data_IF_801739008963
#
_entry.id   IF_801739008963
#
_cell.length_a   1.000
_cell.length_b   1.000
_cell.length_c   1.000
_cell.angle_alpha   90.00
_cell.angle_beta   90.00
_cell.angle_gamma   90.00
#
_symmetry.space_group_name_H-M   'P 1'
#
loop_
_entity.id
_entity.type
_entity.pdbx_description
1 polymer ?
#
# COMPACT_ATOMS: atom_id res chain seq x y z
N UNK A 1 8.16 8.68 21.48
CA UNK A 1 6.85 9.14 20.85
C UNK A 1 5.87 8.43 20.37
N UNK A 2 4.25 8.71 20.96
CA UNK A 2 3.59 7.56 20.61
C UNK A 2 3.19 7.13 19.49
N UNK A 3 3.68 7.64 18.08
CA UNK A 3 3.93 7.29 16.74
C UNK A 3 4.77 6.57 16.82
N UNK A 4 5.99 6.72 17.16
CA UNK A 4 7.30 5.68 17.27
C UNK A 4 6.99 4.45 18.23
N UNK A 5 6.15 4.10 19.06
CA UNK A 5 5.80 2.69 19.74
C UNK A 5 4.92 2.02 19.17
N UNK A 6 4.09 2.95 18.33
CA UNK A 6 2.86 2.34 17.51
C UNK A 6 3.61 1.69 16.41
N UNK A 7 4.88 2.29 15.34
CA UNK A 7 5.63 1.78 14.73
C UNK A 7 6.22 0.48 15.32
N UNK A 8 7.00 0.38 16.36
CA UNK A 8 7.50 -0.82 16.83
C UNK A 8 6.59 -1.84 17.44
N UNK A 9 4.94 -1.30 17.71
CA UNK A 9 4.05 -2.61 17.92
C UNK A 9 3.61 -2.87 16.31
N UNK A 10 3.65 -2.20 15.29
CA UNK A 10 3.34 -2.39 14.46
C UNK A 10 3.85 -3.80 13.82
N UNK A 11 5.70 -3.58 14.01
CA UNK A 11 6.45 -4.53 13.49
C UNK A 11 6.30 -5.91 14.32
N UNK A 12 5.71 -5.56 15.45
CA UNK A 12 5.45 -7.22 16.42
C UNK A 12 4.05 -7.86 15.64
N UNK A 13 3.37 -7.40 15.03
CA UNK A 13 1.77 -7.86 13.97
C UNK A 13 2.38 -8.41 12.69
N UNK A 14 2.55 -9.14 12.29
CA UNK A 14 2.38 -10.19 11.31
C UNK A 14 1.03 -9.91 9.92
N UNK A 15 0.41 -8.71 10.31
CA UNK A 15 -0.96 -8.38 9.92
C UNK A 15 -0.70 -6.93 8.59
N UNK A 16 -0.98 -7.07 7.72
CA UNK A 16 -0.86 -5.59 6.95
C UNK A 16 -1.36 -4.71 8.09
N UNK A 17 -1.32 -3.25 7.62
CA UNK A 17 -2.20 -2.16 8.18
C UNK A 17 -3.37 -2.26 7.38
N UNK A 18 -4.35 -1.85 8.78
CA UNK A 18 -5.40 -2.22 8.11
C UNK A 18 -6.45 -1.32 6.96
N UNK A 19 -7.06 -1.94 6.04
CA UNK A 19 -7.29 -1.25 4.45
C UNK A 19 -6.02 -1.42 3.74
N UNK A 20 -4.80 -2.06 4.04
CA UNK A 20 -4.06 -2.53 2.83
C UNK A 20 -4.17 -4.46 2.90
N UNK A 21 -4.34 -4.12 1.43
CA UNK A 21 -4.55 -5.30 0.65
C UNK A 21 -3.38 -5.94 -0.44
N UNK A 22 -3.10 -7.10 -0.19
CA UNK A 22 -2.05 -7.14 -1.88
C UNK A 22 -2.61 -7.28 -3.27
N UNK A 23 -2.67 -6.30 -3.95
CA UNK A 23 -3.08 -6.53 -5.38
C UNK A 23 -1.92 -6.23 -6.45
N UNK A 24 -2.23 -6.79 -7.60
CA UNK A 24 -1.57 -6.97 -9.02
C UNK A 24 -1.61 -5.37 -9.38
N UNK A 25 0.01 -4.83 -8.77
CA UNK A 25 0.41 -3.25 -9.57
C UNK A 25 1.18 -3.18 -10.81
N UNK A 26 0.42 -2.54 -12.18
CA UNK A 26 1.11 -2.79 -13.04
C UNK A 26 2.15 -2.37 -13.23
N UNK A 27 1.76 -0.87 -13.32
CA UNK A 27 3.05 0.31 -13.26
C UNK A 27 3.35 0.98 -12.20
N UNK A 28 4.90 1.50 -11.94
CA UNK A 28 5.65 1.86 -10.89
C UNK A 28 6.10 2.97 -11.37
N UNK A 29 6.01 4.02 -10.86
CA UNK A 29 6.54 5.69 -11.61
C UNK A 29 7.00 6.08 -10.26
N UNK A 30 8.64 6.39 -9.93
CA UNK A 30 9.32 6.72 -9.60
C UNK A 30 9.52 8.03 -9.35
N UNK A 31 9.67 8.99 -8.68
CA UNK A 31 9.71 10.14 -8.52
C UNK A 31 10.49 10.98 -7.78
N UNK A 32 11.60 11.75 -8.41
CA UNK A 32 12.40 12.67 -7.22
C UNK A 32 11.51 12.92 -6.13
N UNK A 33 12.60 13.92 -5.48
CA UNK A 33 12.32 14.69 -4.05
C UNK A 33 11.25 15.72 -4.71
N UNK A 34 11.08 16.62 -5.41
CA UNK A 34 10.19 17.56 -6.46
C UNK A 34 8.94 16.82 -6.60
N UNK A 35 8.73 15.33 -6.71
CA UNK A 35 7.70 15.16 -7.51
C UNK A 35 7.74 14.91 -8.91
N UNK A 36 9.28 15.17 -9.52
CA UNK A 36 9.25 14.97 -11.16
C UNK A 36 9.28 13.44 -11.33
N UNK A 37 8.95 12.59 -12.41
CA UNK A 37 9.13 11.75 -12.60
C UNK A 37 10.77 11.22 -12.95
N UNK A 38 11.26 10.08 -12.33
CA UNK A 38 12.59 9.76 -13.13
C UNK A 38 12.62 9.56 -14.65
N UNK A 39 11.71 8.95 -14.90
CA UNK A 39 11.78 8.31 -15.95
C UNK A 39 10.54 8.73 -17.10
N UNK A 40 10.35 9.02 -18.25
CA UNK A 40 9.54 9.48 -19.03
C UNK A 40 8.34 8.40 -19.26
N UNK A 41 8.62 6.88 -18.82
CA UNK A 41 7.53 6.02 -18.91
C UNK A 41 7.83 5.36 -17.45
N UNK A 42 6.25 4.75 -17.43
CA UNK A 42 6.57 4.02 -15.92
C UNK A 42 7.31 2.23 -16.50
N UNK A 43 7.85 1.96 -15.15
CA UNK A 43 7.84 0.68 -15.38
C UNK A 43 6.94 -0.37 -14.67
N UNK A 44 6.42 -1.17 -16.08
CA UNK A 44 5.67 -2.33 -15.99
C UNK A 44 6.34 -3.07 -15.73
N UNK A 45 5.52 -4.01 -14.66
CA UNK A 45 6.26 -4.93 -13.90
C UNK A 45 5.25 -6.37 -14.45
N UNK A 46 4.56 -6.36 -15.14
CA UNK A 46 3.49 -7.45 -15.47
C UNK A 46 5.06 -8.73 -16.54
N UNK A 47 4.54 -9.69 -16.25
CA UNK A 47 4.65 -10.53 -16.86
C UNK A 47 3.87 -11.42 -17.29
N UNK A 48 4.41 -11.58 -18.97
CA UNK A 48 3.12 -12.78 -19.67
C UNK A 48 3.69 -14.21 -19.46
N UNK A 49 4.96 -14.20 -19.49
CA UNK A 49 5.05 -15.57 -19.35
C UNK A 49 4.90 -16.03 -17.84
N UNK A 50 4.95 -15.30 -16.88
CA UNK A 50 4.61 -15.65 -15.30
C UNK A 50 2.99 -15.93 -15.11
N UNK A 51 2.28 -16.78 -14.69
CA UNK A 51 0.76 -16.48 -14.78
C UNK A 51 0.47 -16.09 -13.23
N UNK A 52 1.46 -15.63 -12.04
CA UNK A 52 1.22 -15.32 -10.98
C UNK A 52 1.34 -13.59 -11.18
N UNK A 53 2.38 -13.55 -11.75
CA UNK A 53 2.64 -11.83 -12.29
C UNK A 53 2.42 -11.26 -13.55
N UNK A 54 1.18 -12.04 -14.38
CA UNK A 54 0.65 -11.66 -15.78
C UNK A 54 -0.09 -10.40 -15.73
N UNK A 55 -0.66 -9.82 -14.93
CA UNK A 55 -1.09 -8.58 -14.25
C UNK A 55 -0.60 -7.86 -13.67
N UNK A 56 0.52 -7.59 -13.36
CA UNK A 56 1.39 -6.78 -12.75
C UNK A 56 1.83 -7.92 -11.13
N UNK A 57 3.20 -6.95 -10.37
CA UNK A 57 3.71 -7.47 -9.05
C UNK A 57 2.43 -7.05 -8.14
N UNK A 58 2.41 -8.58 -7.35
CA UNK A 58 1.42 -8.24 -5.84
C UNK A 58 1.93 -7.81 -5.02
N UNK A 59 1.61 -6.03 -4.76
CA UNK A 59 1.87 -4.94 -4.29
C UNK A 59 1.21 -4.80 -2.59
N UNK A 60 1.52 -4.43 -1.83
CA UNK A 60 0.46 -4.06 -0.56
C UNK A 60 0.02 -2.89 -0.62
N UNK A 61 -1.18 -2.47 -1.22
CA UNK A 61 -1.56 -1.28 -1.43
C UNK A 61 -2.43 -0.77 -0.42
N UNK A 62 -3.57 0.32 -0.33
CA UNK A 62 -4.78 0.97 0.18
C UNK A 62 -5.15 0.25 -0.63
N UNK A 63 -6.41 -0.21 0.05
CA UNK A 63 -7.80 -0.76 -0.64
C UNK A 63 -8.81 0.37 -1.16
N UNK A 64 -8.60 0.65 -2.39
CA UNK A 64 -9.73 1.35 -2.82
C UNK A 64 -10.90 0.83 -2.60
N UNK A 65 -12.08 1.45 -1.53
CA UNK A 65 -13.73 0.65 -1.88
C UNK A 65 -14.05 2.46 -2.07
N UNK A 66 -16.03 1.77 -2.54
CA UNK A 66 -16.63 2.88 -2.69
C UNK A 66 -17.11 3.08 -1.11
N UNK A 67 -17.46 4.22 -0.60
CA UNK A 67 -17.74 4.81 0.85
C UNK A 67 -19.11 5.55 0.36
N UNK A 68 -20.24 4.94 0.76
CA UNK A 68 -20.94 5.60 1.21
C UNK A 68 -21.78 5.62 2.74
N UNK A 69 -21.84 6.62 3.35
CA UNK A 69 -22.22 7.17 4.72
C UNK A 69 -20.86 7.06 5.64
N UNK A 70 -19.62 8.13 5.18
CA UNK A 70 -18.45 8.08 5.20
C UNK A 70 -18.47 8.70 7.15
N UNK A 71 -17.98 7.50 8.25
CA UNK A 71 -17.94 7.84 9.13
C UNK A 71 -16.76 8.05 10.05
N UNK A 72 -16.06 8.90 10.68
CA UNK A 72 -14.81 8.42 10.80
C UNK A 72 -14.48 7.54 11.75
N UNK A 73 -13.92 6.59 11.69
CA UNK A 73 -13.33 5.53 12.32
C UNK A 73 -12.29 6.22 13.41
N UNK A 74 -13.17 6.44 14.49
CA UNK A 74 -11.71 6.83 15.36
C UNK A 74 -10.49 5.99 15.77
N UNK A 75 -9.88 5.89 15.24
CA UNK A 75 -8.65 4.92 15.72
C UNK A 75 -7.51 5.60 17.17
N UNK A 76 -9.10 5.71 17.48
CA UNK A 76 -8.24 5.31 19.70
C UNK A 76 -7.53 4.25 20.16
N UNK A 77 -6.91 4.50 20.29
CA UNK A 77 -6.18 3.16 21.01
C UNK A 77 -6.81 2.97 22.59
N UNK A 78 -7.46 1.98 22.81
CA UNK A 78 -8.44 1.80 24.03
C UNK A 78 -7.43 1.05 24.34
N UNK A 79 -5.98 1.45 24.96
CA UNK A 79 -4.62 0.69 25.42
C UNK A 79 -5.04 -0.45 26.64
N UNK A 80 -5.05 -1.71 26.31
CA UNK A 80 -5.87 -2.94 27.35
C UNK A 80 -4.79 -3.81 27.03
#
# INVERSE_FOLDING_TARGET
MFLQRLGEYATRLDRPPQYYRRVPVRYIIELDAGGTPLSAEPVDTADSANRATRRGQPLLMPQVQRANAVRPLLFADNGA
#
